data_IF_476564208215
#
_entry.id   IF_476564208215
#
_cell.length_a   1.000
_cell.length_b   1.000
_cell.length_c   1.000
_cell.angle_alpha   90.00
_cell.angle_beta   90.00
_cell.angle_gamma   90.00
#
_symmetry.space_group_name_H-M   'P 1'
#
loop_
_entity.id
_entity.type
_entity.pdbx_description
1 polymer ?
#
# COMPACT_ATOMS: atom_id res chain seq x y z
N UNK A 1 -11.96 -36.40 -30.21
CA UNK A 1 -10.31 -35.85 -29.87
C UNK A 1 -10.24 -33.96 -30.16
N UNK A 2 -9.94 -33.69 -31.51
CA UNK A 2 -9.76 -32.60 -31.93
C UNK A 2 -10.60 -31.58 -31.40
N UNK A 3 -11.57 -31.70 -31.21
CA UNK A 3 -13.18 -30.85 -30.15
C UNK A 3 -12.46 -30.74 -28.96
N UNK A 4 -12.38 -32.03 -28.39
CA UNK A 4 -11.69 -31.60 -26.52
C UNK A 4 -10.21 -30.65 -25.99
N UNK A 5 -9.56 -31.00 -27.30
CA UNK A 5 -8.71 -30.12 -27.41
C UNK A 5 -8.78 -28.29 -27.48
N UNK A 6 -9.52 -28.42 -28.22
CA UNK A 6 -9.89 -26.78 -28.88
C UNK A 6 -10.75 -26.45 -26.92
N UNK A 7 -11.69 -27.44 -26.33
CA UNK A 7 -12.40 -26.87 -25.18
C UNK A 7 -11.02 -26.50 -24.37
N UNK A 8 -9.98 -27.98 -24.16
CA UNK A 8 -9.15 -27.10 -22.79
C UNK A 8 -8.02 -26.17 -23.58
N UNK A 9 -8.07 -25.87 -24.65
CA UNK A 9 -7.25 -24.68 -25.00
C UNK A 9 -7.83 -23.41 -24.43
N UNK A 10 -8.93 -23.32 -24.58
CA UNK A 10 -9.80 -21.84 -24.69
C UNK A 10 -10.35 -22.21 -22.88
N UNK A 11 -10.24 -23.16 -22.69
CA UNK A 11 -10.52 -23.05 -21.02
C UNK A 11 -8.94 -22.87 -19.92
N UNK A 12 -8.20 -23.30 -20.82
CA UNK A 12 -6.51 -22.88 -20.07
C UNK A 12 -6.00 -21.15 -20.58
N UNK A 13 -6.79 -20.81 -21.73
CA UNK A 13 -6.70 -19.63 -22.13
C UNK A 13 -7.47 -18.84 -21.14
N UNK A 14 -8.59 -19.04 -20.74
CA UNK A 14 -9.51 -18.33 -19.70
C UNK A 14 -9.22 -18.21 -18.28
N UNK A 15 -8.45 -19.41 -17.89
CA UNK A 15 -7.50 -19.08 -16.77
C UNK A 15 -6.94 -18.40 -16.84
N UNK A 16 -5.78 -18.22 -17.74
CA UNK A 16 -4.42 -17.68 -18.05
C UNK A 16 -5.11 -16.30 -17.62
N UNK A 17 -5.81 -15.40 -18.74
CA UNK A 17 -6.53 -14.51 -18.65
C UNK A 17 -7.57 -14.18 -17.07
N UNK A 18 -7.88 -15.06 -16.65
CA UNK A 18 -8.92 -14.49 -14.86
C UNK A 18 -7.63 -14.35 -13.56
N UNK A 19 -6.18 -14.99 -14.35
CA UNK A 19 -4.99 -15.17 -13.39
C UNK A 19 -4.73 -13.38 -13.54
N UNK A 20 -4.31 -12.98 -14.58
CA UNK A 20 -4.18 -11.62 -15.07
C UNK A 20 -5.06 -10.34 -14.62
N UNK A 21 -6.67 -10.84 -14.56
CA UNK A 21 -7.42 -9.68 -14.10
C UNK A 21 -6.91 -9.70 -12.20
N UNK A 22 -5.92 -9.80 -11.23
CA UNK A 22 -5.56 -9.64 -10.09
C UNK A 22 -6.57 -8.15 -9.66
N UNK A 23 -7.20 -8.34 -9.42
CA UNK A 23 -7.78 -7.04 -8.26
C UNK A 23 -6.85 -5.93 -8.20
N UNK A 24 -6.45 -4.60 -8.68
CA UNK A 24 -6.10 -3.94 -8.19
C UNK A 24 -6.23 -2.87 -6.58
N UNK A 25 -5.08 -3.11 -6.01
CA UNK A 25 -5.08 -2.75 -4.58
C UNK A 25 -5.23 -1.26 -4.35
N UNK A 26 -5.55 -0.38 -3.72
CA UNK A 26 -5.64 0.82 -3.57
C UNK A 26 -4.52 1.54 -2.80
N UNK A 27 -3.26 2.21 -3.11
CA UNK A 27 -2.80 2.25 -2.11
C UNK A 27 -3.14 3.39 -1.35
N UNK A 28 -2.96 3.18 0.33
CA UNK A 28 -3.46 4.28 1.27
C UNK A 28 -2.67 5.97 0.69
N UNK A 29 -4.25 6.67 0.59
CA UNK A 29 -3.67 7.98 0.36
C UNK A 29 -2.56 8.58 0.80
N UNK A 30 -1.91 8.65 1.99
CA UNK A 30 -1.62 8.88 2.98
C UNK A 30 0.35 8.69 2.52
N UNK A 31 0.33 7.15 1.55
CA UNK A 31 1.59 6.98 1.20
C UNK A 31 1.65 7.39 -0.38
N UNK A 32 0.30 7.65 -0.94
CA UNK A 32 0.79 8.16 -2.11
C UNK A 32 1.79 9.80 -2.50
N UNK A 33 3.14 9.34 -2.86
CA UNK A 33 3.68 10.74 -2.70
C UNK A 33 4.65 10.58 -3.75
N UNK A 34 5.36 12.08 -4.53
CA UNK A 34 5.74 11.85 -5.09
C UNK A 34 7.61 10.96 -5.05
N UNK A 35 7.81 10.19 -6.32
CA UNK A 35 9.45 9.39 -5.89
C UNK A 35 10.04 10.04 -5.08
N UNK A 36 10.99 11.39 -5.10
CA UNK A 36 11.89 11.45 -4.12
C UNK A 36 11.21 11.85 -2.50
N UNK A 37 10.10 11.32 -2.36
CA UNK A 37 9.84 11.45 -0.74
C UNK A 37 9.89 9.84 -0.11
N UNK A 38 10.09 8.18 -1.13
CA UNK A 38 9.81 7.42 -0.78
C UNK A 38 11.11 7.02 -0.79
N UNK A 39 11.67 6.85 0.75
CA UNK A 39 12.63 5.38 0.92
C UNK A 39 12.74 4.21 0.48
N UNK A 40 11.72 3.94 0.53
CA UNK A 40 11.33 2.65 -0.31
C UNK A 40 9.84 2.56 -1.12
N UNK A 41 9.81 1.55 -2.28
CA UNK A 41 8.67 1.95 -3.16
C UNK A 41 7.84 0.66 -3.03
N UNK A 42 6.40 0.37 -2.75
CA UNK A 42 6.11 -0.91 -2.79
C UNK A 42 6.74 -1.19 -4.57
N UNK A 43 6.59 -2.66 -4.54
CA UNK A 43 7.33 -3.88 -5.44
C UNK A 43 6.33 -3.87 -5.96
N UNK A 44 5.22 -4.34 -6.29
CA UNK A 44 3.66 -5.04 -6.06
C UNK A 44 3.30 -3.98 -7.37
N UNK A 45 3.15 -4.54 -8.63
CA UNK A 45 2.61 -3.74 -10.04
C UNK A 45 1.21 -3.30 -9.52
N UNK A 46 0.35 -4.33 -8.85
CA UNK A 46 -0.87 -4.24 -8.25
C UNK A 46 -1.50 -3.04 -7.56
N UNK A 47 -0.38 -2.45 -7.31
CA UNK A 47 -0.54 -0.86 -6.22
C UNK A 47 -0.71 0.05 -7.16
N UNK A 48 -1.68 1.06 -6.46
CA UNK A 48 -2.02 2.29 -7.44
C UNK A 48 -2.13 3.74 -6.48
N UNK A 49 -1.43 4.79 -6.87
CA UNK A 49 -2.65 5.53 -6.53
C UNK A 49 -3.33 6.39 -7.85
N UNK A 50 -4.32 7.20 -7.05
CA UNK A 50 -5.06 7.75 -7.81
C UNK A 50 -4.76 9.27 -8.02
N UNK A 51 -3.83 9.64 -7.60
CA UNK A 51 -3.27 11.11 -8.20
C UNK A 51 -1.56 10.97 -9.08
N UNK A 52 -2.05 11.43 -10.20
CA UNK A 52 -0.94 11.58 -11.07
C UNK A 52 0.49 11.78 -10.83
N UNK A 53 1.65 11.45 -10.79
CA UNK A 53 3.04 11.56 -10.61
C UNK A 53 3.48 11.30 -9.38
N UNK A 54 2.12 10.53 -8.64
CA UNK A 54 3.17 9.91 -7.00
C UNK A 54 2.79 8.31 -7.29
N UNK A 55 3.59 7.85 -6.01
CA UNK A 55 4.17 6.46 -6.23
C UNK A 55 3.70 5.98 -4.77
N UNK A 56 3.47 4.43 -4.79
CA UNK A 56 3.11 3.79 -3.38
C UNK A 56 4.13 4.03 -2.48
N UNK A 57 4.46 4.30 -1.53
CA UNK A 57 5.63 4.55 -0.76
C UNK A 57 5.66 2.97 0.10
N UNK A 58 6.48 2.44 0.13
CA UNK A 58 6.50 1.27 1.71
C UNK A 58 7.19 2.14 2.01
N UNK A 59 7.93 2.48 1.93
CA UNK A 59 8.45 3.58 3.36
C UNK A 59 8.81 4.97 2.99
N UNK A 60 8.58 5.88 4.32
CA UNK A 60 8.55 7.50 3.81
C UNK A 60 9.60 7.51 4.19
N UNK A 61 10.34 8.59 3.93
CA UNK A 61 11.77 9.04 4.13
C UNK A 61 11.37 10.56 5.15
N UNK A 62 12.21 9.75 6.52
CA UNK A 62 11.97 10.76 8.03
C UNK A 62 11.37 11.70 7.74
N UNK A 63 12.11 12.36 7.01
CA UNK A 63 11.66 14.11 7.04
C UNK A 63 10.29 14.73 6.45
N UNK A 64 9.76 13.41 5.88
CA UNK A 64 8.31 13.59 4.86
C UNK A 64 7.30 12.45 5.58
N UNK A 65 7.67 12.05 7.06
CA UNK A 65 6.84 11.33 7.53
C UNK A 65 5.83 12.25 8.38
N UNK A 66 4.37 12.31 8.25
CA UNK A 66 3.51 12.75 9.31
C UNK A 66 2.78 11.89 9.62
N UNK A 67 1.89 11.27 9.09
CA UNK A 67 0.72 10.60 9.44
C UNK A 67 0.93 8.83 10.20
N UNK A 68 0.28 9.06 11.24
CA UNK A 68 1.03 7.77 11.82
C UNK A 68 1.29 6.75 11.76
N UNK A 69 0.84 5.95 10.59
CA UNK A 69 1.14 4.79 9.75
C UNK A 69 2.29 5.06 9.09
N UNK A 70 3.02 6.22 8.83
CA UNK A 70 4.34 6.39 8.19
C UNK A 70 5.07 6.29 8.89
N UNK A 71 5.08 6.30 10.48
CA UNK A 71 5.85 5.93 11.45
C UNK A 71 5.61 4.32 11.89
N UNK A 72 4.97 3.48 11.41
CA UNK A 72 4.75 2.39 11.92
C UNK A 72 3.74 2.07 12.43
N UNK A 73 3.13 2.67 13.60
CA UNK A 73 2.33 3.58 14.17
C UNK A 73 0.88 3.00 14.53
N UNK A 74 0.18 2.99 15.22
CA UNK A 74 -1.19 2.89 15.47
C UNK A 74 -2.37 4.22 16.55
N UNK A 75 -3.04 5.06 16.10
CA UNK A 75 -3.66 5.88 16.62
C UNK A 75 -4.39 5.34 18.17
N UNK A 76 -3.92 5.55 19.07
CA UNK A 76 -4.93 5.16 20.73
C UNK A 76 -4.73 6.11 21.76
N UNK A 77 -5.25 6.05 22.53
CA UNK A 77 -5.94 7.08 23.67
C UNK A 77 -4.40 7.14 24.32
N UNK A 78 -3.96 6.58 24.63
CA UNK A 78 -2.38 6.70 25.34
C UNK A 78 -1.61 5.50 25.19
N UNK A 79 0.02 5.35 25.09
CA UNK A 79 1.16 4.82 25.03
C UNK A 79 2.40 5.47 26.20
N UNK A 80 2.89 4.76 26.34
CA UNK A 80 4.35 5.52 27.01
C UNK A 80 4.92 6.47 26.49
N UNK A 81 5.01 7.68 26.64
CA UNK A 81 5.45 9.01 26.36
C UNK A 81 7.06 8.48 25.32
N UNK A 82 7.67 7.28 25.37
CA UNK A 82 8.85 7.09 24.82
C UNK A 82 8.40 6.64 23.06
N UNK A 83 7.36 5.70 23.07
CA UNK A 83 6.70 5.05 21.94
C UNK A 83 5.92 6.77 21.37
N UNK A 84 5.26 7.66 21.58
CA UNK A 84 4.84 8.62 20.78
C UNK A 84 5.67 9.26 20.40
N UNK A 85 4.79 9.29 18.54
CA UNK A 85 5.00 10.15 17.27
C UNK A 85 4.25 11.30 17.45
N UNK A 86 4.59 12.13 16.80
CA UNK A 86 4.26 13.15 16.17
C UNK A 86 3.23 13.06 15.24
N UNK A 87 1.73 13.01 15.02
CA UNK A 87 1.29 12.57 13.67
C UNK A 87 -0.16 13.44 13.44
N UNK A 88 -0.38 13.46 12.16
CA UNK A 88 -1.28 14.64 12.18
C UNK A 88 -3.18 14.18 12.06
N UNK A 89 -2.47 12.72 11.89
CA UNK A 89 -4.04 12.20 11.76
C UNK A 89 -4.48 11.16 12.78
N UNK A 90 -3.85 11.70 14.23
CA UNK A 90 -4.62 10.99 15.51
C UNK A 90 -5.27 12.33 16.38
N UNK A 91 -6.72 12.03 15.97
CA UNK A 91 -7.66 13.43 16.59
C UNK A 91 -7.76 12.94 17.65
N UNK A 92 -7.22 13.96 18.52
CA UNK A 92 -7.86 13.62 20.53
C UNK A 92 -6.89 12.25 20.78
N UNK A 93 -6.05 11.94 20.18
CA UNK A 93 -5.72 10.11 20.16
C UNK A 93 -3.96 10.36 20.56
N UNK A 94 -2.64 9.68 20.30
CA UNK A 94 -1.55 9.68 20.18
C UNK A 94 -1.11 8.70 19.39
N UNK A 95 0.11 9.14 18.34
CA UNK A 95 0.33 7.76 17.67
C UNK A 95 1.44 7.25 18.28
N UNK A 96 0.87 5.49 18.79
CA UNK A 96 2.09 4.94 19.02
C UNK A 96 2.44 3.58 18.10
N UNK A 97 4.43 4.13 18.05
CA UNK A 97 4.96 2.97 17.41
C UNK A 97 5.57 1.44 18.13
N UNK A 98 4.92 0.35 17.83
CA UNK A 98 5.97 -0.30 18.49
C UNK A 98 7.26 -0.44 17.91
N UNK A 99 8.48 -0.70 18.85
CA UNK A 99 9.53 -0.81 18.64
C UNK A 99 10.04 -2.55 18.17
#
# INVERSE_FOLDING_TARGET
MRTCTLVFVALAAVLLCAEYVSAMELCPQENCLTPDRCEEHVKSLNVQCLEQGTTCCSIVKKEYQTHCRHFGGVCMNRCAPVLQQNAVDCEGQVCCVLV
#
